data_IF_946807916751
#
_entry.id   IF_946807916751
#
_cell.length_a   1.000
_cell.length_b   1.000
_cell.length_c   1.000
_cell.angle_alpha   90.00
_cell.angle_beta   90.00
_cell.angle_gamma   90.00
#
_symmetry.space_group_name_H-M   'P 1'
#
loop_
_entity.id
_entity.type
_entity.pdbx_description
1 polymer ?
#
# COMPACT_ATOMS: atom_id res chain seq x y z
N UNK A 1 18.38 -0.12 -86.79
CA UNK A 1 19.35 -0.22 -85.52
C UNK A 1 18.99 0.89 -84.51
N UNK A 2 19.32 1.86 -84.74
CA UNK A 2 18.78 2.75 -83.86
C UNK A 2 17.91 2.70 -82.77
N UNK A 3 16.53 2.07 -82.71
CA UNK A 3 15.54 1.84 -82.25
C UNK A 3 15.92 0.67 -80.96
N UNK A 4 17.33 0.03 -81.07
CA UNK A 4 16.58 -0.88 -80.70
C UNK A 4 18.65 -1.07 -79.60
N UNK A 5 19.18 -0.10 -80.20
CA UNK A 5 20.23 0.95 -79.47
C UNK A 5 19.68 1.33 -78.27
N UNK A 6 18.90 2.37 -78.42
CA UNK A 6 18.14 3.60 -77.64
C UNK A 6 17.28 2.41 -76.48
N UNK A 7 17.15 1.18 -76.91
CA UNK A 7 16.03 0.05 -75.40
C UNK A 7 17.10 -0.14 -75.11
N UNK A 8 18.29 -0.66 -75.08
CA UNK A 8 19.24 -1.15 -73.89
C UNK A 8 19.47 -0.26 -73.59
N UNK A 9 20.08 0.46 -73.84
CA UNK A 9 20.20 1.98 -72.65
C UNK A 9 19.40 2.05 -71.88
N UNK A 10 17.89 2.17 -72.53
CA UNK A 10 17.16 2.59 -71.21
C UNK A 10 16.56 1.39 -70.36
N UNK A 11 17.43 0.26 -70.27
CA UNK A 11 16.85 -0.98 -70.05
C UNK A 11 18.37 -1.33 -68.90
N UNK A 12 19.26 -0.67 -69.61
CA UNK A 12 20.65 -0.06 -68.41
C UNK A 12 20.56 0.20 -67.26
N UNK A 13 19.57 1.63 -67.66
CA UNK A 13 19.44 2.75 -66.86
C UNK A 13 18.97 2.33 -65.99
N UNK A 14 17.83 1.69 -66.30
CA UNK A 14 16.85 1.39 -65.21
C UNK A 14 17.18 0.01 -63.93
N UNK A 15 17.78 -0.90 -64.66
CA UNK A 15 18.90 -1.93 -64.09
C UNK A 15 19.57 -1.00 -63.23
N UNK A 16 20.40 -0.15 -63.92
CA UNK A 16 20.99 0.90 -63.02
C UNK A 16 20.63 1.59 -61.51
N UNK A 17 19.01 2.19 -61.58
CA UNK A 17 18.53 2.87 -61.00
C UNK A 17 17.83 1.77 -60.30
N UNK A 18 17.39 0.77 -60.43
CA UNK A 18 16.49 -0.29 -59.49
C UNK A 18 18.37 -1.11 -58.18
N UNK A 19 19.12 -1.49 -59.19
CA UNK A 19 20.31 -1.66 -58.34
C UNK A 19 20.81 -0.39 -57.33
N UNK A 20 20.55 0.91 -57.22
CA UNK A 20 21.46 1.61 -56.42
C UNK A 20 19.80 2.48 -55.71
N UNK A 21 19.10 2.56 -56.39
CA UNK A 21 17.39 2.79 -55.57
C UNK A 21 17.30 1.22 -54.52
N UNK A 22 18.21 -0.04 -53.87
CA UNK A 22 18.37 -0.77 -52.99
C UNK A 22 18.43 -0.02 -51.73
N UNK A 23 17.87 1.41 -51.05
CA UNK A 23 18.13 1.89 -50.12
C UNK A 23 16.91 1.39 -49.16
N UNK A 24 16.82 -0.29 -48.87
CA UNK A 24 15.78 -1.30 -47.83
C UNK A 24 16.93 -2.30 -47.27
N UNK A 25 18.23 -2.22 -47.32
CA UNK A 25 19.07 -3.47 -46.86
C UNK A 25 19.79 -2.68 -45.78
N UNK A 26 20.24 -1.37 -45.54
CA UNK A 26 20.98 -0.90 -44.86
C UNK A 26 19.97 -0.75 -43.37
N UNK A 27 18.40 -0.48 -43.50
CA UNK A 27 17.24 -0.38 -42.56
C UNK A 27 17.49 -1.77 -42.15
N UNK A 28 17.08 -2.78 -42.80
CA UNK A 28 16.49 -4.47 -42.73
C UNK A 28 17.78 -4.80 -41.68
N UNK A 29 19.43 -4.55 -41.70
CA UNK A 29 20.28 -4.69 -40.82
C UNK A 29 20.03 -3.99 -39.43
N UNK A 30 19.83 -2.60 -39.37
CA UNK A 30 19.76 -1.95 -38.58
C UNK A 30 18.54 -2.52 -37.44
N UNK A 31 17.63 -2.75 -38.06
CA UNK A 31 16.13 -3.53 -37.47
C UNK A 31 16.52 -4.99 -37.03
N UNK A 32 17.41 -5.84 -37.39
CA UNK A 32 17.89 -7.05 -37.36
C UNK A 32 18.92 -6.84 -35.62
N UNK A 33 19.58 -6.47 -35.81
CA UNK A 33 20.63 -5.97 -34.80
C UNK A 33 20.03 -5.46 -33.50
N UNK A 34 18.76 -4.55 -33.89
CA UNK A 34 17.97 -4.14 -32.98
C UNK A 34 17.09 -5.52 -32.50
N UNK A 35 16.37 -6.19 -32.88
CA UNK A 35 15.69 -7.11 -33.25
C UNK A 35 16.77 -8.33 -31.59
N UNK A 36 17.60 -8.19 -32.46
CA UNK A 36 18.71 -9.49 -31.60
C UNK A 36 19.14 -8.68 -30.09
N UNK A 37 19.05 -7.26 -30.28
CA UNK A 37 19.35 -6.96 -28.86
C UNK A 37 18.66 -6.77 -27.73
N UNK A 38 17.31 -6.51 -28.36
CA UNK A 38 16.14 -6.47 -27.83
C UNK A 38 15.92 -7.79 -26.98
N UNK A 39 16.06 -8.97 -28.38
CA UNK A 39 16.04 -10.48 -28.00
C UNK A 39 16.88 -10.94 -26.42
N UNK A 40 18.18 -10.14 -26.75
CA UNK A 40 18.82 -10.69 -25.16
C UNK A 40 19.01 -9.83 -24.29
N UNK A 41 18.24 -8.38 -24.45
CA UNK A 41 17.77 -7.62 -23.14
C UNK A 41 16.45 -8.56 -22.83
N UNK A 42 15.64 -9.00 -23.73
CA UNK A 42 14.46 -9.18 -23.09
C UNK A 42 14.59 -10.72 -21.78
N UNK A 43 16.18 -11.80 -22.96
CA UNK A 43 16.56 -12.76 -22.08
C UNK A 43 17.33 -12.55 -21.04
N UNK A 44 17.76 -11.16 -20.53
CA UNK A 44 18.43 -11.05 -19.78
C UNK A 44 17.93 -10.62 -18.28
N UNK A 45 16.47 -9.94 -18.92
CA UNK A 45 15.52 -9.49 -18.11
C UNK A 45 14.55 -10.73 -17.52
N UNK A 46 14.45 -11.70 -18.57
CA UNK A 46 13.75 -13.29 -17.96
C UNK A 46 14.67 -13.97 -17.17
N UNK A 47 16.12 -13.87 -17.17
CA UNK A 47 16.73 -14.26 -16.29
C UNK A 47 17.28 -13.84 -14.78
N UNK A 48 16.91 -12.29 -15.02
CA UNK A 48 17.37 -11.71 -13.62
C UNK A 48 15.83 -11.82 -12.89
N UNK A 49 14.62 -11.83 -13.86
CA UNK A 49 13.69 -12.27 -13.26
C UNK A 49 13.51 -13.54 -12.73
N UNK A 50 14.37 -14.51 -13.20
CA UNK A 50 14.59 -15.91 -12.98
C UNK A 50 15.19 -15.63 -11.07
N UNK A 51 16.42 -15.21 -11.59
CA UNK A 51 17.05 -14.87 -10.61
C UNK A 51 16.19 -14.64 -9.26
N UNK A 52 15.88 -13.08 -9.54
CA UNK A 52 15.25 -12.30 -8.63
C UNK A 52 13.62 -13.04 -8.20
N UNK A 53 13.06 -14.06 -9.19
CA UNK A 53 12.29 -15.14 -8.30
C UNK A 53 12.87 -15.93 -7.84
N UNK A 54 14.01 -16.74 -7.76
CA UNK A 54 14.76 -17.58 -7.00
C UNK A 54 15.17 -17.30 -6.03
N UNK A 55 15.94 -16.17 -5.82
CA UNK A 55 15.94 -15.08 -4.56
C UNK A 55 14.73 -14.99 -3.33
N UNK A 56 13.73 -14.42 -4.19
CA UNK A 56 12.11 -13.72 -3.57
C UNK A 56 11.68 -15.68 -3.22
N UNK A 57 12.00 -16.48 -4.33
CA UNK A 57 11.49 -17.50 -3.75
C UNK A 57 12.32 -18.18 -2.37
N UNK A 58 13.18 -18.09 -1.96
CA UNK A 58 14.28 -18.19 -0.50
C UNK A 58 14.03 -17.19 0.46
N UNK A 59 13.82 -16.28 -0.21
CA UNK A 59 13.15 -15.03 0.78
C UNK A 59 11.99 -14.34 1.29
N UNK A 60 11.18 -14.77 0.57
CA UNK A 60 9.94 -14.65 0.76
C UNK A 60 9.22 -15.71 2.20
N UNK A 61 9.66 -17.08 2.34
CA UNK A 61 9.73 -17.13 4.04
C UNK A 61 9.88 -16.79 4.89
N UNK A 62 10.60 -15.71 4.99
CA UNK A 62 11.26 -14.78 5.98
C UNK A 62 10.67 -13.53 6.27
N UNK A 63 10.35 -12.57 5.25
CA UNK A 63 9.33 -11.34 5.17
C UNK A 63 7.91 -11.94 4.69
N UNK A 64 7.14 -12.74 4.44
CA UNK A 64 5.73 -12.87 4.26
C UNK A 64 5.00 -12.88 5.57
N UNK A 65 6.30 -13.50 6.44
CA UNK A 65 5.80 -14.02 8.05
C UNK A 65 5.07 -13.33 8.76
N UNK A 66 6.47 -11.76 9.22
CA UNK A 66 5.92 -10.83 9.60
C UNK A 66 5.34 -10.24 9.33
N UNK A 67 5.04 -9.80 7.47
CA UNK A 67 4.18 -8.86 7.26
C UNK A 67 2.77 -9.60 7.10
N UNK A 68 2.49 -10.65 6.99
CA UNK A 68 0.93 -11.33 7.46
C UNK A 68 0.60 -11.18 8.49
N UNK A 69 1.67 -11.77 9.39
CA UNK A 69 1.14 -11.34 11.31
C UNK A 69 0.84 -10.01 11.40
N UNK A 70 1.42 -9.06 10.65
CA UNK A 70 1.45 -7.61 11.02
C UNK A 70 -0.13 -7.22 10.77
N UNK A 71 -0.36 -7.63 9.27
CA UNK A 71 -1.81 -7.56 8.80
C UNK A 71 -2.91 -8.11 9.42
N UNK A 72 -2.46 -9.55 9.68
CA UNK A 72 -3.47 -10.34 10.70
C UNK A 72 -4.10 -9.38 11.67
N UNK A 73 -2.64 -8.82 12.85
CA UNK A 73 -3.31 -8.14 13.69
C UNK A 73 -3.68 -6.76 13.52
N UNK A 74 -3.09 -6.08 12.09
CA UNK A 74 -4.37 -5.26 11.88
C UNK A 74 -5.76 -5.22 11.78
N UNK A 75 -5.65 -6.73 10.64
CA UNK A 75 -7.31 -7.20 10.99
C UNK A 75 -8.38 -7.16 11.81
N UNK A 76 -7.60 -7.52 12.80
CA UNK A 76 -7.95 -8.33 15.00
C UNK A 76 -8.67 -6.64 14.77
N UNK A 77 -7.43 -5.96 15.07
CA UNK A 77 -7.55 -3.99 15.46
C UNK A 77 -9.14 -3.47 14.65
N UNK A 78 -8.64 -3.53 13.43
CA UNK A 78 -9.97 -3.13 12.52
C UNK A 78 -11.37 -3.70 13.09
N UNK A 79 -11.36 -4.86 13.04
CA UNK A 79 -12.28 -6.00 14.02
C UNK A 79 -13.33 -5.59 15.06
N UNK A 80 -12.14 -5.21 16.04
CA UNK A 80 -12.29 -4.15 17.13
C UNK A 80 -12.92 -2.87 17.22
N UNK A 81 -12.28 -2.46 16.20
CA UNK A 81 -12.71 -1.11 15.76
C UNK A 81 -14.49 -0.59 15.17
N UNK A 82 -14.32 -2.18 14.43
CA UNK A 82 -16.09 -2.33 13.81
C UNK A 82 -17.13 -2.59 14.71
N UNK A 83 -16.06 -3.26 15.97
CA UNK A 83 -17.40 -4.19 16.99
C UNK A 83 -17.79 -3.11 17.96
N UNK A 84 -16.99 -2.16 18.05
CA UNK A 84 -16.97 -0.84 19.25
C UNK A 84 -18.02 0.24 18.27
N UNK A 85 -18.20 0.38 16.91
CA UNK A 85 -18.72 0.92 16.23
C UNK A 85 -20.36 0.24 16.02
N UNK A 86 -20.55 -1.18 16.61
CA UNK A 86 -21.76 -1.64 16.70
C UNK A 86 -22.46 -2.45 15.75
N UNK A 87 -21.03 -3.09 15.16
CA UNK A 87 -20.84 -4.73 13.99
C UNK A 87 -21.30 -5.62 14.49
N UNK A 88 -22.37 -6.31 14.80
CA UNK A 88 -23.01 -7.59 15.25
C UNK A 88 -22.10 -8.93 15.02
N UNK A 89 -21.72 -8.45 13.70
CA UNK A 89 -20.80 -9.59 13.09
C UNK A 89 -19.42 -9.21 13.51
N UNK A 90 -18.32 -8.44 13.98
CA UNK A 90 -17.49 -8.40 14.55
C UNK A 90 -17.49 -8.69 15.55
N UNK A 91 -18.41 -8.22 16.29
CA UNK A 91 -18.61 -8.46 17.90
C UNK A 91 -18.94 -9.42 18.14
N UNK A 92 -19.62 -10.66 17.67
CA UNK A 92 -19.44 -12.13 17.83
C UNK A 92 -18.22 -13.24 17.13
N UNK A 93 -17.82 -12.50 16.12
CA UNK A 93 -16.23 -13.19 15.92
C UNK A 93 -15.41 -12.83 16.83
N UNK A 94 -15.31 -11.82 17.72
CA UNK A 94 -14.51 -11.16 18.81
C UNK A 94 -14.81 -12.08 20.17
N UNK A 95 -16.10 -12.39 20.50
CA UNK A 95 -16.59 -12.68 21.73
C UNK A 95 -16.33 -14.57 21.22
N UNK A 96 -16.26 -15.12 20.17
CA UNK A 96 -15.63 -15.95 20.01
C UNK A 96 -14.45 -16.67 20.02
N UNK A 97 -13.50 -15.54 20.03
CA UNK A 97 -12.39 -15.87 19.63
C UNK A 97 -11.84 -15.82 21.15
N UNK A 98 -12.01 -14.65 21.58
CA UNK A 98 -11.70 -14.20 22.88
C UNK A 98 -12.23 -14.38 24.29
N UNK A 99 -13.70 -14.64 23.98
CA UNK A 99 -14.15 -15.12 25.24
C UNK A 99 -14.89 -13.71 26.02
N UNK A 100 -14.64 -12.67 26.08
CA UNK A 100 -14.53 -11.35 26.71
C UNK A 100 -15.24 -10.07 26.06
N UNK A 101 -15.70 -9.38 26.71
CA UNK A 101 -16.26 -8.09 26.24
C UNK A 101 -14.95 -7.48 25.67
N UNK A 102 -15.76 -6.32 24.66
CA UNK A 102 -14.58 -5.39 23.73
C UNK A 102 -14.45 -4.40 24.69
N UNK A 103 -13.10 -4.06 25.27
CA UNK A 103 -12.38 -3.26 26.15
C UNK A 103 -10.93 -3.18 25.67
N UNK A 104 -10.67 -1.61 26.61
CA UNK A 104 -9.34 -1.38 26.33
C UNK A 104 -8.14 -2.90 26.61
N UNK A 105 -8.63 -3.49 27.51
CA UNK A 105 -7.81 -4.57 28.02
C UNK A 105 -8.29 -5.76 26.76
N UNK A 106 -9.04 -6.26 25.99
CA UNK A 106 -8.97 -6.58 25.03
C UNK A 106 -8.06 -6.32 23.90
N UNK A 107 -7.91 -4.72 23.43
CA UNK A 107 -6.64 -4.46 23.07
C UNK A 107 -5.55 -4.43 23.31
N UNK A 108 -5.30 -4.45 24.94
CA UNK A 108 -3.90 -4.96 24.77
C UNK A 108 -3.39 -6.26 24.67
N UNK A 109 -4.17 -7.31 25.24
CA UNK A 109 -4.45 -8.86 25.14
C UNK A 109 -4.32 -8.86 23.58
N UNK A 110 -5.30 -8.53 22.63
CA UNK A 110 -4.43 -8.55 20.91
C UNK A 110 -3.30 -8.23 20.81
N UNK A 111 -2.95 -6.70 21.23
CA UNK A 111 -1.53 -6.30 21.02
C UNK A 111 -0.27 -7.38 21.68
N UNK A 112 -0.79 -7.64 23.17
CA UNK A 112 0.37 -8.70 23.29
C UNK A 112 0.28 -10.34 23.19
N UNK A 113 -0.47 -10.81 22.35
CA UNK A 113 -0.67 -12.14 21.73
C UNK A 113 0.43 -12.22 20.41
N UNK A 114 0.47 -11.42 19.63
CA UNK A 114 1.83 -11.24 18.34
C UNK A 114 3.15 -10.93 19.25
N UNK A 115 3.55 -11.72 19.52
CA UNK A 115 5.40 -11.59 20.41
C UNK A 115 5.99 -11.54 19.46
N UNK A 116 5.63 -11.78 18.32
CA UNK A 116 6.79 -11.76 16.95
C UNK A 116 7.01 -10.03 16.22
N UNK A 117 5.86 -9.31 16.76
CA UNK A 117 6.35 -8.01 16.17
C UNK A 117 6.51 -7.11 17.18
N UNK A 118 7.76 -6.17 17.01
CA UNK A 118 8.06 -5.04 18.15
C UNK A 118 7.08 -4.38 18.48
N UNK A 119 7.09 -4.11 20.30
CA UNK A 119 6.11 -2.93 20.66
C UNK A 119 5.82 -1.91 20.11
N UNK A 120 6.95 -1.19 19.68
CA UNK A 120 6.62 0.75 19.29
C UNK A 120 6.09 -0.20 17.84
N UNK A 121 6.00 -0.97 17.12
CA UNK A 121 4.76 -1.32 15.68
C UNK A 121 3.52 -1.45 16.06
N UNK A 122 3.35 -2.30 17.12
CA UNK A 122 2.28 -2.87 17.13
C UNK A 122 1.29 -1.43 17.85
N UNK A 123 2.04 -0.90 18.98
CA UNK A 123 1.67 0.53 19.21
C UNK A 123 1.25 1.46 18.13
N UNK A 124 1.88 2.01 17.20
CA UNK A 124 1.83 2.86 16.15
C UNK A 124 0.73 2.15 14.94
N UNK A 125 0.47 0.76 14.80
CA UNK A 125 -0.38 0.21 14.51
C UNK A 125 -1.73 0.47 14.73
N UNK A 126 -2.31 0.50 16.32
CA UNK A 126 -3.11 0.65 17.10
C UNK A 126 -3.06 2.02 16.94
N UNK A 127 -2.39 3.30 17.18
CA UNK A 127 -2.63 4.19 16.96
C UNK A 127 -3.39 5.11 15.75
N UNK A 128 -2.83 4.30 14.55
CA UNK A 128 -3.53 5.24 13.16
C UNK A 128 -4.57 4.17 13.36
N UNK A 129 -5.07 2.78 13.27
CA UNK A 129 -6.27 2.09 13.31
C UNK A 129 -7.56 2.93 14.52
N UNK A 130 -7.23 3.33 15.78
CA UNK A 130 -7.99 3.76 16.26
C UNK A 130 -8.41 5.43 16.82
N UNK A 131 -6.99 5.74 16.11
CA UNK A 131 -7.39 7.32 16.26
C UNK A 131 -7.21 8.16 14.63
N UNK A 132 -5.97 7.59 13.80
CA UNK A 132 -6.14 8.05 12.64
C UNK A 132 -6.13 9.82 12.66
N UNK A 133 -5.93 10.39 11.63
CA UNK A 133 -6.01 11.92 11.36
C UNK A 133 -6.91 12.46 12.01
N UNK A 134 -8.02 12.45 12.30
CA UNK A 134 -9.67 13.02 12.75
C UNK A 134 -9.28 12.72 14.14
N UNK A 135 -8.91 11.73 14.86
CA UNK A 135 -8.76 11.50 16.33
C UNK A 135 -7.51 12.00 16.37
N UNK A 136 -6.62 12.41 15.81
CA UNK A 136 -5.46 13.24 16.37
C UNK A 136 -5.62 14.62 16.42
N UNK A 137 -6.55 15.19 15.39
CA UNK A 137 -7.29 16.40 16.12
C UNK A 137 -8.00 16.71 17.16
N UNK A 138 -8.87 16.11 17.14
CA UNK A 138 -10.00 15.84 18.26
C UNK A 138 -8.74 16.08 19.69
N UNK A 139 -7.90 15.01 19.55
CA UNK A 139 -7.41 14.94 20.84
C UNK A 139 -6.35 15.88 20.90
N UNK A 140 -5.81 16.56 20.07
CA UNK A 140 -4.77 17.92 20.21
C UNK A 140 -5.46 19.14 20.29
N UNK A 141 -7.23 19.50 20.17
CA UNK A 141 -7.79 20.45 20.29
C UNK A 141 -8.66 20.58 21.68
N UNK A 142 -8.00 18.76 22.26
CA UNK A 142 -8.61 18.64 24.16
C UNK A 142 -7.62 19.21 24.52
N UNK A 143 -5.80 18.82 24.13
CA UNK A 143 -5.06 18.80 24.86
C UNK A 143 -4.73 20.54 24.92
N UNK A 144 -5.04 21.28 23.67
CA UNK A 144 -4.94 22.80 23.68
C UNK A 144 -6.25 23.65 24.31
N UNK A 145 -6.81 23.08 25.31
CA UNK A 145 -8.32 22.98 26.07
C UNK A 145 -9.28 23.18 25.35
N UNK A 146 -9.79 23.34 24.09
CA UNK A 146 -10.90 23.64 23.22
C UNK A 146 -11.77 22.69 23.88
N UNK A 147 -13.09 22.95 23.55
CA UNK A 147 -14.42 22.25 23.81
C UNK A 147 -13.96 20.96 23.33
N UNK A 148 -14.77 20.01 23.22
CA UNK A 148 -15.13 19.10 22.29
C UNK A 148 -15.86 19.19 21.25
N UNK A 149 -16.53 19.83 21.19
CA UNK A 149 -17.45 20.33 19.92
C UNK A 149 -16.53 21.35 19.15
N UNK A 150 -15.95 22.25 19.53
CA UNK A 150 -15.08 22.75 18.96
C UNK A 150 -13.94 21.87 18.21
N UNK A 151 -13.05 21.29 18.99
CA UNK A 151 -12.03 20.41 18.51
C UNK A 151 -12.93 18.85 17.29
N UNK A 152 -14.03 19.12 17.41
CA UNK A 152 -14.79 18.33 16.04
C UNK A 152 -14.72 19.08 15.52
N UNK A 153 -15.11 20.33 15.30
CA UNK A 153 -15.34 20.99 14.41
C UNK A 153 -14.05 21.52 13.43
N UNK A 154 -12.97 21.78 14.00
CA UNK A 154 -11.49 22.23 13.60
C UNK A 154 -11.39 21.08 12.64
N UNK A 155 -11.37 19.75 13.44
CA UNK A 155 -11.05 18.36 12.46
C UNK A 155 -12.16 18.17 10.99
N UNK A 156 -12.71 18.92 10.57
CA UNK A 156 -13.16 19.28 9.21
C UNK A 156 -14.48 18.41 9.72
N UNK A 157 -15.07 17.40 10.07
CA UNK A 157 -15.94 16.36 10.15
C UNK A 157 -17.44 16.86 11.31
N UNK A 158 -18.62 16.08 10.11
CA UNK A 158 -19.95 16.18 11.43
C UNK A 158 -19.90 16.18 12.68
N UNK A 159 -20.35 16.69 13.47
CA UNK A 159 -20.35 16.43 14.85
C UNK A 159 -20.68 15.23 15.19
N UNK A 160 -22.08 14.62 14.53
CA UNK A 160 -21.87 13.03 14.67
C UNK A 160 -21.25 11.69 14.43
N UNK A 161 -20.26 12.57 13.94
CA UNK A 161 -19.25 11.37 13.12
C UNK A 161 -18.32 11.87 14.36
N UNK A 162 -17.87 13.04 14.48
CA UNK A 162 -16.39 13.21 15.59
C UNK A 162 -17.12 12.54 16.85
N UNK A 163 -18.30 12.61 17.29
CA UNK A 163 -19.30 11.90 18.92
C UNK A 163 -18.72 10.47 18.93
N UNK A 164 -19.28 9.58 17.64
CA UNK A 164 -18.56 8.18 17.15
C UNK A 164 -17.24 8.21 17.70
N UNK A 165 -16.72 9.18 17.13
CA UNK A 165 -15.25 9.06 17.25
C UNK A 165 -14.28 9.17 18.20
N UNK A 166 -15.22 10.02 18.97
CA UNK A 166 -14.63 10.19 20.56
C UNK A 166 -15.33 9.08 21.47
N UNK A 167 -16.13 8.63 20.95
CA UNK A 167 -16.30 7.40 22.00
C UNK A 167 -15.49 6.22 22.00
N UNK A 168 -15.33 5.99 20.63
CA UNK A 168 -14.45 4.89 20.10
C UNK A 168 -12.95 5.41 21.30
N UNK A 169 -12.65 6.86 20.98
CA UNK A 169 -11.03 7.10 21.82
C UNK A 169 -11.47 6.51 23.23
N UNK A 170 -12.54 7.34 23.91
CA UNK A 170 -12.69 6.60 25.37
C UNK A 170 -12.89 5.31 25.66
N UNK A 171 -13.38 4.23 24.85
CA UNK A 171 -13.74 2.99 24.70
C UNK A 171 -12.28 2.08 24.64
N UNK A 172 -11.15 2.46 23.84
CA UNK A 172 -9.88 2.27 23.76
C UNK A 172 -9.00 2.85 24.67
N UNK A 173 -9.65 3.64 25.39
CA UNK A 173 -8.60 3.93 26.51
C UNK A 173 -7.37 4.93 26.18
N UNK A 174 -7.90 5.73 25.35
CA UNK A 174 -7.18 7.22 24.35
C UNK A 174 -7.70 8.50 25.50
N UNK A 175 -8.76 8.71 26.06
CA UNK A 175 -9.36 9.42 26.63
C UNK A 175 -9.83 8.31 28.22
N UNK A 176 -10.22 9.41 29.13
CA UNK A 176 -10.59 9.25 30.62
C UNK A 176 -11.97 9.47 30.34
N UNK A 177 -12.68 8.90 31.68
CA UNK A 177 -14.45 9.16 31.66
C UNK A 177 -14.66 11.03 31.63
N UNK A 178 -13.42 11.54 31.51
CA UNK A 178 -13.63 13.43 31.95
C UNK A 178 -13.38 13.51 30.54
N UNK A 179 -12.94 12.94 29.32
CA UNK A 179 -12.50 13.42 28.20
C UNK A 179 -11.11 14.00 28.48
N UNK A 180 -10.29 13.94 29.43
CA UNK A 180 -8.60 13.98 29.82
C UNK A 180 -7.98 13.01 28.59
N UNK A 181 -6.89 13.76 28.02
CA UNK A 181 -6.15 12.73 27.58
C UNK A 181 -5.47 11.55 28.50
N UNK A 182 -5.21 10.91 28.16
CA UNK A 182 -4.28 9.16 28.99
C UNK A 182 -3.09 9.19 28.52
N UNK A 183 -2.19 8.55 29.07
CA UNK A 183 -0.72 8.39 28.22
C UNK A 183 -0.93 7.86 27.20
N UNK A 184 -1.69 7.20 26.70
CA UNK A 184 -1.87 6.45 25.13
C UNK A 184 -2.45 7.64 24.95
N UNK A 185 -3.54 8.47 24.73
CA UNK A 185 -3.33 9.86 24.28
C UNK A 185 -2.65 10.55 24.16
N UNK A 186 -1.93 10.83 25.13
CA UNK A 186 -0.82 11.77 24.86
C UNK A 186 0.36 11.20 24.09
N UNK A 187 0.59 9.75 23.91
CA UNK A 187 1.53 9.82 23.25
C UNK A 187 1.31 9.49 21.49
N UNK A 188 0.36 9.28 21.41
CA UNK A 188 -0.25 9.64 19.72
C UNK A 188 0.54 10.96 19.13
N UNK A 189 0.61 12.01 20.35
CA UNK A 189 0.25 13.65 19.71
C UNK A 189 1.97 13.93 19.71
N UNK A 190 2.72 13.03 20.08
CA UNK A 190 4.36 12.79 20.15
C UNK A 190 4.75 11.83 19.28
N UNK A 191 4.18 11.00 18.35
CA UNK A 191 4.42 10.32 17.19
C UNK A 191 4.06 11.43 15.79
#
# INVERSE_FOLDING_TARGET
MLIKAILIVVIGLLIFWIYYSGGGTFRTRKLTNRIEKLKKENQSLRETNATLRSNLGSTSGRFTRPVARAAQLAEELVKVKEALRGSRSAKQSLEKEYNKEIDQQLVQEILASEENIGAPFKRRLAHEIFVGCVGRDILKGLREGKSLEDSIVDSGVPLKIGKERTRLLKETGYLDNKLNLTDWGSEVLEL
#
